data_IF_849377212558
#
_entry.id   IF_849377212558
#
_cell.length_a   1.000
_cell.length_b   1.000
_cell.length_c   1.000
_cell.angle_alpha   90.00
_cell.angle_beta   90.00
_cell.angle_gamma   90.00
#
_symmetry.space_group_name_H-M   'P 1'
#
loop_
_entity.id
_entity.type
_entity.pdbx_description
1 polymer ?
#
# COMPACT_ATOMS: atom_id res chain seq x y z
N UNK A 1 -28.06 18.34 -16.89
CA UNK A 1 -29.08 17.37 -15.94
C UNK A 1 -30.66 18.35 -16.25
N UNK A 2 -30.98 17.56 -17.17
CA UNK A 2 -32.78 18.14 -18.24
C UNK A 2 -33.23 18.17 -16.90
N UNK A 3 -34.66 18.78 -16.81
CA UNK A 3 -36.01 18.56 -16.31
C UNK A 3 -36.56 17.22 -15.70
N UNK A 4 -36.53 16.71 -17.32
CA UNK A 4 -37.42 15.23 -16.88
C UNK A 4 -35.93 13.92 -16.38
N UNK A 5 -35.37 14.18 -16.03
CA UNK A 5 -34.40 13.54 -15.41
C UNK A 5 -34.38 13.50 -13.83
N UNK A 6 -35.09 14.69 -13.29
CA UNK A 6 -35.68 15.16 -12.36
C UNK A 6 -36.72 14.62 -11.25
N UNK A 7 -37.58 13.75 -12.57
CA UNK A 7 -38.92 12.92 -12.08
C UNK A 7 -38.82 11.71 -11.54
N UNK A 8 -37.87 10.77 -11.91
CA UNK A 8 -37.46 9.34 -11.66
C UNK A 8 -36.36 9.17 -11.24
N UNK A 9 -35.79 8.44 -10.24
CA UNK A 9 -34.64 8.16 -9.84
C UNK A 9 -34.67 6.60 -9.52
N UNK A 10 -34.25 5.80 -10.29
CA UNK A 10 -33.99 4.58 -10.30
C UNK A 10 -32.96 4.13 -9.38
N UNK A 11 -32.93 3.29 -8.70
CA UNK A 11 -31.86 1.82 -8.05
C UNK A 11 -32.36 0.63 -8.53
N UNK A 12 -31.16 0.19 -9.39
CA UNK A 12 -31.14 -0.86 -10.17
C UNK A 12 -32.49 -1.53 -10.72
N UNK A 13 -33.38 -1.99 -10.68
CA UNK A 13 -34.79 -2.94 -11.53
C UNK A 13 -35.49 -1.72 -10.58
N UNK A 14 -35.59 -0.79 -9.77
CA UNK A 14 -36.62 -0.40 -8.99
C UNK A 14 -36.54 1.39 -9.47
N UNK A 15 -37.81 1.53 -9.76
CA UNK A 15 -37.98 3.32 -10.00
C UNK A 15 -38.73 3.93 -8.43
N UNK A 16 -38.05 4.89 -7.51
CA UNK A 16 -38.44 5.79 -6.78
C UNK A 16 -39.13 6.71 -6.88
N UNK A 17 -40.25 7.46 -6.17
CA UNK A 17 -40.67 7.82 -6.61
C UNK A 17 -41.53 8.69 -5.63
N UNK A 18 -41.50 10.33 -5.71
CA UNK A 18 -42.08 11.17 -3.60
C UNK A 18 -41.15 10.59 -2.65
N UNK A 19 -41.87 10.56 -1.79
CA UNK A 19 -40.82 10.52 -0.50
C UNK A 19 -39.95 9.10 -0.51
N UNK A 20 -40.04 8.38 -1.33
CA UNK A 20 -38.70 7.11 -1.28
C UNK A 20 -37.62 7.62 -2.31
N UNK A 21 -37.78 8.72 -2.72
CA UNK A 21 -36.58 9.61 -3.09
C UNK A 21 -35.76 10.09 -2.27
N UNK A 22 -34.15 9.86 -2.03
CA UNK A 22 -33.27 10.32 -1.75
C UNK A 22 -33.33 11.81 -1.98
N UNK A 23 -32.88 12.61 -0.69
CA UNK A 23 -32.86 13.88 -0.95
C UNK A 23 -30.97 14.12 -1.61
N UNK A 24 -30.26 13.27 -1.74
CA UNK A 24 -28.91 13.15 -1.81
C UNK A 24 -28.34 12.43 -2.75
N UNK A 25 -28.08 12.64 -4.00
CA UNK A 25 -27.23 10.98 -4.59
C UNK A 25 -26.37 10.59 -3.57
N UNK A 26 -25.78 9.23 -4.14
CA UNK A 26 -24.69 8.51 -3.52
C UNK A 26 -23.50 9.41 -3.75
N UNK A 27 -22.68 9.32 -4.36
CA UNK A 27 -21.70 10.20 -4.67
C UNK A 27 -21.58 11.91 -3.82
N UNK A 28 -22.66 12.47 -3.62
CA UNK A 28 -22.75 13.48 -3.06
C UNK A 28 -22.97 12.85 -1.44
N UNK A 29 -23.46 12.18 -0.85
CA UNK A 29 -23.09 11.72 0.74
C UNK A 29 -21.80 11.22 0.82
N UNK A 30 -21.10 10.47 -0.36
CA UNK A 30 -20.09 9.89 -0.14
C UNK A 30 -18.79 11.59 0.00
N UNK A 31 -18.86 12.13 -0.44
CA UNK A 31 -18.10 13.39 -0.65
C UNK A 31 -18.59 14.45 0.21
N UNK A 32 -19.88 14.84 0.45
CA UNK A 32 -20.10 15.88 1.81
C UNK A 32 -20.07 15.20 3.09
N UNK A 33 -19.97 13.88 3.44
CA UNK A 33 -20.15 13.50 4.82
C UNK A 33 -19.30 12.88 5.69
N UNK A 34 -18.44 14.32 6.12
CA UNK A 34 -16.95 14.47 6.55
C UNK A 34 -17.40 12.74 8.12
N UNK A 35 -17.93 11.93 8.09
CA UNK A 35 -17.89 11.25 9.51
C UNK A 35 -17.09 11.31 10.29
N UNK A 36 -16.47 11.04 11.49
CA UNK A 36 -15.55 10.65 12.56
C UNK A 36 -14.67 9.89 11.88
N UNK A 37 -13.45 10.00 11.90
CA UNK A 37 -12.07 9.32 11.54
C UNK A 37 -11.75 8.37 12.48
N UNK A 38 -12.46 7.93 13.56
CA UNK A 38 -12.33 6.72 14.75
C UNK A 38 -12.64 5.63 14.02
N UNK A 39 -12.85 5.20 12.76
CA UNK A 39 -12.76 3.85 12.26
C UNK A 39 -11.45 3.84 11.88
N UNK A 40 -10.59 4.52 11.21
CA UNK A 40 -9.50 4.19 10.87
C UNK A 40 -8.39 3.32 12.02
N UNK A 41 -8.92 3.46 13.17
CA UNK A 41 -7.78 3.06 14.44
C UNK A 41 -8.95 1.57 14.63
N UNK A 42 -9.94 1.13 13.77
CA UNK A 42 -10.40 0.35 14.76
C UNK A 42 -9.48 -1.29 13.78
N UNK A 43 -9.77 -2.75 14.50
CA UNK A 43 -9.36 -3.62 14.15
C UNK A 43 -9.79 -4.49 12.66
N UNK A 44 -11.06 -3.79 12.37
CA UNK A 44 -11.67 -4.37 11.07
C UNK A 44 -10.82 -3.24 9.64
N UNK A 45 -10.29 -2.02 10.07
CA UNK A 45 -9.58 -1.23 8.82
C UNK A 45 -8.08 -1.48 9.46
N UNK A 46 -7.47 -2.12 10.36
CA UNK A 46 -6.11 -2.65 10.27
C UNK A 46 -6.08 -3.70 9.34
N UNK A 47 -7.31 -4.76 9.39
CA UNK A 47 -7.02 -5.91 8.53
C UNK A 47 -6.91 -5.74 7.30
N UNK A 48 -8.04 -4.62 6.85
CA UNK A 48 -7.58 -3.76 5.56
C UNK A 48 -6.81 -3.58 4.78
N UNK A 49 -6.17 -2.52 6.00
CA UNK A 49 -4.29 -2.13 5.55
C UNK A 49 -3.31 -2.98 5.18
N UNK A 50 -3.34 -4.15 5.89
CA UNK A 50 -2.72 -5.75 5.86
C UNK A 50 -2.81 -6.10 4.96
N UNK A 51 -3.85 -6.34 4.36
CA UNK A 51 -4.12 -6.73 3.07
C UNK A 51 -3.83 -5.99 2.10
N UNK A 52 -3.43 -4.59 2.02
CA UNK A 52 -3.74 -3.84 1.13
C UNK A 52 -2.07 -3.37 1.05
N UNK A 53 -1.21 -3.57 1.78
CA UNK A 53 0.16 -3.94 2.35
C UNK A 53 0.70 -5.22 1.15
N UNK A 54 -0.28 -6.28 1.48
CA UNK A 54 0.22 -7.69 1.39
C UNK A 54 0.15 -7.37 -0.20
N UNK A 55 -1.12 -6.62 -0.98
CA UNK A 55 -1.46 -6.41 -2.18
C UNK A 55 -0.13 -5.64 -3.01
N UNK A 56 0.07 -4.52 -2.39
CA UNK A 56 1.59 -3.68 -2.85
C UNK A 56 2.55 -4.31 -2.75
N UNK A 57 2.98 -5.38 -1.86
CA UNK A 57 3.95 -5.82 -1.48
C UNK A 57 4.29 -6.88 -2.59
N UNK A 58 3.11 -7.71 -2.79
CA UNK A 58 3.37 -9.10 -4.22
C UNK A 58 3.73 -8.24 -5.50
N UNK A 59 2.91 -6.95 -5.47
CA UNK A 59 2.71 -6.61 -7.29
C UNK A 59 4.54 -5.97 -7.13
N UNK A 60 5.18 -5.48 -6.61
CA UNK A 60 6.18 -4.80 -6.18
C UNK A 60 7.06 -5.96 -6.41
N UNK A 61 7.32 -7.10 -6.05
CA UNK A 61 8.17 -7.88 -5.94
C UNK A 61 8.15 -8.98 -7.06
N UNK A 62 6.86 -8.86 -7.47
CA UNK A 62 6.61 -10.13 -8.50
C UNK A 62 7.68 -10.58 -9.55
N UNK A 63 8.38 -9.94 -10.15
CA UNK A 63 9.44 -10.07 -11.30
C UNK A 63 10.55 -9.53 -10.89
N UNK A 64 10.50 -9.66 -9.73
CA UNK A 64 12.46 -9.76 -8.79
C UNK A 64 13.05 -10.72 -9.39
N UNK A 65 12.54 -11.96 -9.66
CA UNK A 65 13.92 -12.83 -9.53
C UNK A 65 14.48 -13.27 -8.51
N UNK A 66 15.46 -14.23 -9.03
CA UNK A 66 16.00 -14.86 -7.75
C UNK A 66 16.96 -13.66 -6.73
N UNK A 67 16.47 -14.00 -5.45
CA UNK A 67 16.82 -12.78 -4.75
C UNK A 67 17.66 -13.14 -3.31
N UNK A 68 18.69 -12.46 -2.70
CA UNK A 68 18.71 -12.87 -1.45
C UNK A 68 18.91 -11.89 -0.71
N UNK A 69 18.41 -12.39 0.71
CA UNK A 69 18.23 -11.02 1.53
C UNK A 69 19.18 -11.27 2.69
N UNK A 70 19.76 -9.55 2.86
CA UNK A 70 21.03 -9.85 3.85
C UNK A 70 20.50 -8.65 5.23
N UNK A 71 21.05 -9.36 5.96
CA UNK A 71 20.58 -8.87 7.13
C UNK A 71 21.97 -8.22 8.33
N UNK A 72 21.34 -7.74 8.95
CA UNK A 72 22.77 -6.97 9.99
C UNK A 72 22.26 -5.46 10.41
N UNK A 73 23.52 -5.25 11.10
CA UNK A 73 23.73 -4.27 12.19
C UNK A 73 23.39 -2.63 11.75
N UNK A 74 22.57 -1.85 12.53
CA UNK A 74 22.03 -0.67 11.61
C UNK A 74 22.79 0.24 12.07
N UNK A 75 23.69 -0.17 12.91
CA UNK A 75 24.95 0.84 13.75
C UNK A 75 26.44 0.95 13.26
N UNK A 76 26.50 -0.14 12.41
CA UNK A 76 27.92 0.00 12.04
C UNK A 76 28.01 0.40 10.63
N UNK A 77 28.50 1.26 10.55
CA UNK A 77 28.95 2.15 9.60
C UNK A 77 30.44 2.19 8.55
N UNK A 78 30.66 2.88 7.76
CA UNK A 78 32.02 2.97 7.09
C UNK A 78 33.20 3.28 7.30
N UNK A 79 33.98 2.17 7.35
CA UNK A 79 35.08 1.52 7.71
C UNK A 79 35.14 1.12 8.74
N UNK A 80 34.05 0.12 9.25
CA UNK A 80 33.98 -0.68 10.01
C UNK A 80 34.36 -2.09 9.55
N UNK A 81 34.82 -3.03 9.88
CA UNK A 81 35.25 -4.28 9.21
C UNK A 81 34.23 -5.04 8.58
N UNK A 82 33.07 -5.36 9.48
CA UNK A 82 32.04 -5.25 8.85
C UNK A 82 31.10 -4.67 7.75
N UNK A 83 30.89 -3.80 8.00
CA UNK A 83 30.54 -2.70 6.89
C UNK A 83 31.26 -3.31 5.46
N UNK A 84 32.33 -2.86 5.56
CA UNK A 84 32.88 -3.40 4.39
C UNK A 84 33.08 -4.66 3.31
N UNK A 85 32.48 -5.61 4.44
CA UNK A 85 32.30 -7.21 4.20
C UNK A 85 31.68 -7.39 3.80
N UNK A 86 29.89 -6.41 3.99
CA UNK A 86 28.80 -6.40 3.59
C UNK A 86 28.75 -5.89 2.30
N UNK A 87 29.30 -4.86 2.16
CA UNK A 87 29.70 -4.00 0.85
C UNK A 87 30.15 -5.30 -0.08
N UNK A 88 31.62 -5.76 0.06
CA UNK A 88 31.68 -6.91 -0.94
C UNK A 88 31.11 -8.34 -0.96
N UNK A 89 30.18 -8.85 -0.25
CA UNK A 89 29.31 -9.29 -0.16
C UNK A 89 28.16 -9.03 -1.52
N UNK A 90 27.58 -7.64 -1.08
CA UNK A 90 26.76 -7.36 -1.83
C UNK A 90 26.80 -7.17 -3.19
N UNK A 91 28.02 -6.64 -3.50
CA UNK A 91 28.53 -6.41 -4.68
C UNK A 91 28.50 -7.75 -5.57
N UNK A 92 29.36 -8.94 -4.90
CA UNK A 92 29.67 -10.46 -5.62
C UNK A 92 28.11 -10.46 -5.60
N UNK A 93 26.85 -10.60 -4.83
CA UNK A 93 25.90 -11.08 -5.04
C UNK A 93 24.92 -10.59 -6.32
N UNK A 94 25.67 -9.02 -6.98
CA UNK A 94 24.86 -8.68 -7.94
C UNK A 94 25.53 -8.80 -9.32
N UNK A 95 26.69 -9.25 -9.15
CA UNK A 95 28.13 -9.05 -10.15
C UNK A 95 27.42 -11.03 -10.52
N UNK A 96 26.71 -11.75 -9.85
CA UNK A 96 26.79 -13.32 -9.60
C UNK A 96 24.95 -13.18 -10.22
N UNK A 97 24.24 -11.97 -10.79
CA UNK A 97 23.33 -12.00 -11.27
C UNK A 97 21.77 -12.43 -10.15
N UNK A 98 22.02 -12.14 -8.78
CA UNK A 98 21.16 -12.25 -7.97
C UNK A 98 20.78 -11.01 -7.69
N UNK A 99 19.21 -10.21 -7.43
CA UNK A 99 19.00 -9.00 -6.48
C UNK A 99 19.17 -9.06 -4.95
N UNK A 100 19.89 -8.28 -4.66
CA UNK A 100 20.02 -7.84 -2.98
C UNK A 100 18.92 -7.21 -2.38
N UNK A 101 18.33 -7.92 -1.93
CA UNK A 101 16.71 -7.34 -0.33
C UNK A 101 17.78 -6.95 1.02
N UNK A 102 17.50 -5.91 1.62
CA UNK A 102 17.59 -5.43 2.92
C UNK A 102 17.07 -4.86 3.45
N UNK A 103 16.51 -5.05 4.84
CA UNK A 103 15.76 -3.75 5.55
C UNK A 103 15.59 -2.55 5.66
N UNK A 104 16.48 -1.70 4.32
CA UNK A 104 16.17 -0.30 3.62
C UNK A 104 16.64 0.65 5.04
N UNK A 105 17.38 0.13 6.35
CA UNK A 105 17.77 0.90 7.24
C UNK A 105 19.36 1.01 6.99
N UNK A 106 19.99 1.69 7.88
CA UNK A 106 21.10 2.17 7.79
C UNK A 106 22.39 0.93 7.81
N UNK A 107 23.96 1.28 8.23
CA UNK A 107 25.01 0.30 8.08
C UNK A 107 24.69 -0.54 7.88
N UNK A 108 25.05 -1.76 8.06
CA UNK A 108 25.16 -3.41 7.06
C UNK A 108 24.08 -3.67 6.41
N UNK A 109 22.48 -2.85 6.43
CA UNK A 109 21.87 -2.87 5.42
C UNK A 109 21.83 -1.62 4.72
N UNK A 110 22.85 -1.10 4.22
CA UNK A 110 23.10 0.03 3.27
C UNK A 110 24.18 -0.53 2.54
N UNK A 111 24.82 -1.32 3.39
CA UNK A 111 26.61 -1.55 2.98
C UNK A 111 25.93 -2.63 1.64
N UNK A 112 25.06 -3.66 2.09
CA UNK A 112 24.66 -5.15 1.16
C UNK A 112 23.92 -4.97 0.36
#
# INVERSE_FOLDING_TARGET
>A
MTPEERVHHRKGPVTLRGALRPDRTTDQRLLEESASGAWVHSDPWRVLRIQSEFVEGFGALAELGPAISIFGSARLGEGHPDYECARRIGAGIAERGYAVITGGGPGIMEAG
#
